data_IF_381424847523
#
_entry.id   IF_381424847523
#
_cell.length_a   1.000
_cell.length_b   1.000
_cell.length_c   1.000
_cell.angle_alpha   90.00
_cell.angle_beta   90.00
_cell.angle_gamma   90.00
#
_symmetry.space_group_name_H-M   'P 1'
#
loop_
_entity.id
_entity.type
_entity.pdbx_description
1 polymer ?
#
# COMPACT_ATOMS: atom_id res chain seq x y z
N UNK A 1 15.68 -6.95 -8.94
CA UNK A 1 15.89 -5.93 -8.92
C UNK A 1 14.54 -5.85 -7.64
N UNK A 2 15.03 -5.16 -7.15
CA UNK A 2 13.66 -4.35 -6.19
C UNK A 2 13.40 -3.11 -5.92
N UNK A 3 12.10 -2.58 -5.86
CA UNK A 3 11.55 -1.51 -5.54
C UNK A 3 12.26 -0.58 -4.43
N UNK A 4 12.63 0.21 -4.24
CA UNK A 4 13.89 0.95 -3.44
C UNK A 4 12.81 1.78 -2.26
N UNK A 5 13.33 1.77 -1.26
CA UNK A 5 12.69 2.51 -0.18
C UNK A 5 11.56 1.78 0.89
N UNK A 6 10.66 2.33 1.76
CA UNK A 6 9.90 1.86 2.50
C UNK A 6 8.32 1.56 1.91
N UNK A 7 7.51 0.40 2.14
CA UNK A 7 6.47 0.08 1.32
C UNK A 7 5.46 -0.01 2.77
N UNK A 8 4.22 0.47 2.92
CA UNK A 8 3.26 -0.10 3.67
C UNK A 8 2.41 -0.65 2.37
N UNK A 9 2.11 -2.11 3.17
CA UNK A 9 1.32 -2.57 2.25
C UNK A 9 -0.76 -2.76 2.61
N UNK A 10 -1.73 -2.57 1.95
CA UNK A 10 -2.68 -2.78 2.29
C UNK A 10 -3.54 -3.45 2.63
N UNK A 11 -4.97 -3.48 3.46
CA UNK A 11 -5.38 -4.75 4.02
C UNK A 11 -6.07 -5.69 2.35
N UNK A 12 -6.16 -5.29 1.77
CA UNK A 12 -6.87 -5.43 0.51
C UNK A 12 -5.91 -5.99 -0.29
N UNK A 13 -4.89 -5.81 -0.92
CA UNK A 13 -3.72 -6.62 -1.05
C UNK A 13 -3.46 -7.91 -0.57
N UNK A 14 -3.05 -8.29 0.62
CA UNK A 14 -2.87 -9.00 1.78
C UNK A 14 -4.24 -9.84 1.78
N UNK A 15 -5.56 -9.57 1.26
CA UNK A 15 -6.41 -10.63 1.44
C UNK A 15 -6.21 -10.87 -0.30
N UNK A 16 -6.44 -10.32 -1.09
CA UNK A 16 -6.24 -10.92 -2.25
C UNK A 16 -4.83 -11.74 -2.66
N UNK A 17 -3.61 -11.49 -1.95
CA UNK A 17 -2.34 -12.44 -1.70
C UNK A 17 -2.75 -13.60 -1.30
N UNK A 18 -3.86 -14.02 -0.60
CA UNK A 18 -4.35 -14.96 0.61
C UNK A 18 -5.02 -15.89 -0.52
N UNK A 19 -6.10 -15.05 -1.00
CA UNK A 19 -7.01 -15.90 -2.20
C UNK A 19 -6.96 -16.62 -3.32
N UNK A 20 -5.72 -15.99 -3.93
CA UNK A 20 -4.88 -16.65 -4.99
C UNK A 20 -4.36 -17.91 -4.66
N UNK A 21 -4.81 -18.99 -4.42
CA UNK A 21 -3.71 -20.04 -4.08
C UNK A 21 -2.74 -20.56 -5.68
N UNK A 22 -2.63 -20.20 -6.65
CA UNK A 22 -2.08 -20.67 -7.82
C UNK A 22 -0.45 -20.50 -7.84
N UNK A 23 -0.24 -19.30 -6.92
CA UNK A 23 0.88 -19.03 -6.88
C UNK A 23 1.31 -18.16 -4.88
N UNK A 24 2.30 -17.94 -4.72
CA UNK A 24 2.57 -17.38 -3.14
C UNK A 24 2.64 -15.66 -3.48
N UNK A 25 2.03 -15.23 -3.49
CA UNK A 25 1.72 -13.71 -3.71
C UNK A 25 2.55 -13.11 -2.42
N UNK A 26 3.22 -13.72 -1.51
CA UNK A 26 3.79 -13.24 -0.14
C UNK A 26 5.13 -13.30 -0.71
N UNK A 27 5.48 -13.69 -1.10
CA UNK A 27 6.67 -13.85 -1.50
C UNK A 27 7.39 -13.16 -2.90
N UNK A 28 6.26 -12.82 -2.93
CA UNK A 28 6.28 -11.73 -4.28
C UNK A 28 6.36 -10.41 -3.71
N UNK A 29 5.58 -10.53 -2.83
CA UNK A 29 5.47 -8.65 -1.80
C UNK A 29 6.95 -8.79 -1.63
N UNK A 30 7.83 -9.96 -0.73
CA UNK A 30 8.96 -9.94 0.12
C UNK A 30 10.07 -9.75 -0.67
N UNK A 31 10.02 -10.37 -2.58
CA UNK A 31 11.30 -10.41 -3.64
C UNK A 31 10.64 -8.72 -4.54
N UNK A 32 9.63 -8.09 -4.15
CA UNK A 32 9.35 -6.90 -4.71
C UNK A 32 10.41 -5.43 -4.20
N UNK A 33 9.53 -5.50 -2.90
CA UNK A 33 9.99 -4.72 -2.11
C UNK A 33 11.37 -4.80 -1.00
N UNK A 34 11.86 -3.85 -1.05
CA UNK A 34 13.18 -3.27 0.38
C UNK A 34 12.77 -3.37 1.48
N UNK A 35 12.02 -3.05 1.81
CA UNK A 35 11.47 -2.80 3.55
C UNK A 35 9.71 -2.74 3.44
N UNK A 36 9.32 -3.77 3.64
CA UNK A 36 7.67 -3.97 3.89
C UNK A 36 7.50 -3.87 5.47
N UNK A 37 6.28 -3.01 5.53
CA UNK A 37 5.75 -2.24 6.68
C UNK A 37 4.55 -2.76 6.67
N UNK A 38 3.80 -3.45 8.12
CA UNK A 38 2.12 -3.38 8.39
C UNK A 38 2.00 -2.52 9.13
N UNK A 39 1.06 -1.68 8.81
CA UNK A 39 0.60 -0.84 9.87
C UNK A 39 -0.58 -2.01 11.12
N UNK A 40 -0.75 -1.70 12.48
CA UNK A 40 -1.75 -2.20 13.28
C UNK A 40 -2.53 -2.17 12.54
N UNK A 41 -3.47 -0.87 12.45
CA UNK A 41 -4.64 -0.74 11.73
C UNK A 41 -4.95 -1.68 10.79
N UNK A 42 -4.22 -2.24 9.96
CA UNK A 42 -4.08 -2.87 8.60
C UNK A 42 -4.62 -4.41 9.51
N UNK A 43 -3.47 -4.95 10.33
CA UNK A 43 -3.68 -5.92 10.64
C UNK A 43 -4.59 -6.55 11.30
N UNK A 44 -5.35 -5.08 12.14
CA UNK A 44 -6.92 -5.42 12.92
C UNK A 44 -7.47 -5.97 11.82
N UNK A 45 -7.88 -5.11 10.68
CA UNK A 45 -8.80 -5.19 9.59
C UNK A 45 -8.54 -6.50 8.46
N UNK A 46 -7.76 -7.64 8.87
CA UNK A 46 -7.31 -8.72 8.93
C UNK A 46 -8.49 -9.26 9.32
N UNK A 47 -9.80 -9.77 8.85
CA UNK A 47 -10.82 -10.54 9.92
C UNK A 47 -10.68 -12.31 9.45
N UNK A 48 -9.59 -12.51 8.32
CA UNK A 48 -9.42 -13.78 8.09
C UNK A 48 -8.43 -14.26 8.28
N UNK A 49 -8.38 -15.19 9.45
CA UNK A 49 -7.61 -16.02 10.58
C UNK A 49 -6.37 -16.45 9.68
N UNK A 50 -6.60 -17.18 8.62
CA UNK A 50 -5.48 -17.51 7.78
C UNK A 50 -4.59 -16.38 6.72
N UNK A 51 -5.06 -15.16 6.66
CA UNK A 51 -4.57 -14.76 5.85
C UNK A 51 -3.42 -13.42 7.28
N UNK A 52 -4.03 -13.46 8.60
CA UNK A 52 -3.33 -12.66 9.69
C UNK A 52 -2.64 -13.51 9.88
N UNK A 53 -2.99 -15.02 10.47
CA UNK A 53 -1.83 -15.62 10.65
C UNK A 53 -0.06 -15.56 9.54
N UNK A 54 -0.51 -15.87 8.51
CA UNK A 54 0.31 -15.53 7.57
C UNK A 54 1.56 -14.05 7.88
N UNK A 55 0.60 -12.97 7.76
CA UNK A 55 1.17 -12.32 7.95
C UNK A 55 2.11 -11.63 9.19
N UNK A 56 1.26 -12.53 10.21
CA UNK A 56 2.44 -12.38 11.53
C UNK A 56 3.54 -13.07 11.76
N UNK A 57 3.50 -14.24 10.58
CA UNK A 57 4.35 -15.69 10.33
C UNK A 57 5.50 -14.27 9.88
N UNK A 58 5.33 -13.82 8.69
CA UNK A 58 5.85 -12.97 8.36
C UNK A 58 6.92 -11.90 8.61
N UNK A 59 6.46 -10.89 10.07
CA UNK A 59 6.60 -10.14 10.82
C UNK A 59 7.19 -11.09 12.02
N UNK A 60 6.82 -12.14 12.73
CA UNK A 60 7.79 -13.50 13.27
C UNK A 60 9.15 -13.48 12.85
N UNK A 61 9.36 -13.61 11.56
CA UNK A 61 10.33 -14.22 11.13
C UNK A 61 11.42 -12.97 10.95
N UNK A 62 11.13 -11.73 10.70
CA UNK A 62 11.82 -10.56 10.86
C UNK A 62 11.73 -9.98 9.26
N UNK A 63 11.10 -10.81 8.55
CA UNK A 63 10.77 -9.96 6.83
C UNK A 63 10.26 -8.85 6.84
N UNK A 64 9.26 -8.78 7.70
CA UNK A 64 8.17 -6.99 7.94
C UNK A 64 8.13 -7.13 9.04
N UNK A 65 7.92 -5.53 9.09
CA UNK A 65 8.15 -4.47 10.13
C UNK A 65 6.24 -4.47 9.97
N UNK A 66 6.24 -4.75 11.48
CA UNK A 66 5.22 -4.30 12.24
C UNK A 66 5.29 -2.73 12.63
N UNK A 67 4.16 -1.67 12.08
CA UNK A 67 4.39 -0.49 12.82
C UNK A 67 3.22 -0.09 13.64
N UNK A 68 3.40 -0.44 14.78
CA UNK A 68 2.35 0.04 15.86
C UNK A 68 2.53 0.95 16.70
N UNK A 69 1.78 2.31 16.61
CA UNK A 69 2.03 3.58 17.03
C UNK A 69 1.64 3.63 18.54
N UNK A 70 0.90 2.76 18.97
CA UNK A 70 0.69 2.46 20.13
C UNK A 70 2.04 1.80 21.26
N UNK A 71 2.49 1.18 20.60
CA UNK A 71 3.76 0.65 21.32
C UNK A 71 4.83 0.93 21.31
N UNK A 72 5.53 1.50 22.58
CA UNK A 72 6.67 2.48 22.96
C UNK A 72 8.11 2.43 22.59
N UNK A 73 7.97 1.17 22.16
CA UNK A 73 9.38 0.59 21.15
C UNK A 73 8.84 1.35 20.08
N UNK A 74 7.66 1.21 19.21
CA UNK A 74 7.51 1.87 17.72
C UNK A 74 8.26 3.35 18.10
N UNK A 75 7.17 4.30 18.65
CA UNK A 75 7.72 5.49 18.93
C UNK A 75 7.55 6.15 20.55
N UNK A 76 8.26 6.81 20.23
CA UNK A 76 8.31 7.88 21.77
C UNK A 76 6.82 8.75 21.15
N UNK A 77 6.87 9.38 22.92
CA UNK A 77 5.74 10.34 22.97
C UNK A 77 5.67 11.26 21.80
N UNK A 78 6.67 12.01 21.96
CA UNK A 78 7.00 13.02 20.55
C UNK A 78 6.63 12.83 19.23
N UNK A 79 7.11 11.15 18.89
CA UNK A 79 6.91 10.90 17.57
C UNK A 79 5.54 10.68 17.37
N UNK A 80 4.70 10.24 18.47
CA UNK A 80 3.83 9.63 18.31
C UNK A 80 2.55 10.94 18.06
N UNK A 81 2.75 12.34 18.63
CA UNK A 81 2.25 13.46 18.61
C UNK A 81 2.36 14.07 17.11
N UNK A 82 3.56 13.85 16.70
CA UNK A 82 3.84 14.05 15.00
C UNK A 82 3.26 13.43 14.15
N UNK A 83 2.55 11.91 14.77
CA UNK A 83 2.09 10.94 14.33
C UNK A 83 0.61 11.10 13.84
N UNK A 84 0.23 11.74 15.67
CA UNK A 84 -1.19 11.91 15.05
C UNK A 84 -1.61 13.30 14.21
N UNK A 85 -0.90 14.23 14.22
CA UNK A 85 -0.56 15.35 13.46
C UNK A 85 -1.09 14.83 12.15
N UNK A 86 -0.52 14.55 11.56
CA UNK A 86 -0.18 13.56 10.32
C UNK A 86 -1.38 12.95 9.71
N UNK A 87 -2.27 11.89 10.75
CA UNK A 87 -3.25 11.22 11.16
C UNK A 87 -4.71 12.12 10.42
N UNK A 88 -4.59 13.22 11.14
CA UNK A 88 -5.44 14.95 11.10
C UNK A 88 -5.50 15.28 10.28
N UNK A 89 -4.11 15.16 9.37
CA UNK A 89 -4.31 15.92 8.26
C UNK A 89 -4.74 15.00 7.44
N UNK A 90 -4.22 13.63 7.12
CA UNK A 90 -5.03 12.77 6.14
C UNK A 90 -6.70 12.40 6.15
N UNK A 91 -6.79 12.51 7.44
CA UNK A 91 -8.17 12.56 7.75
C UNK A 91 -9.22 14.02 6.73
N UNK A 92 -8.22 14.78 6.96
CA UNK A 92 -9.19 16.02 6.28
C UNK A 92 -9.00 16.13 4.50
N UNK A 93 -7.89 15.26 4.31
CA UNK A 93 -7.45 15.20 2.99
C UNK A 93 -8.67 13.72 2.01
N UNK A 94 -9.04 12.97 3.13
CA UNK A 94 -9.62 12.24 2.64
C UNK A 94 -11.15 12.84 2.82
N UNK A 95 -11.65 13.68 3.82
CA UNK A 95 -13.12 14.09 3.90
C UNK A 95 -13.15 15.48 2.49
N UNK A 96 -12.11 16.19 1.97
CA UNK A 96 -12.10 17.00 0.78
C UNK A 96 -12.62 16.02 -0.17
N UNK A 97 -11.83 14.94 -0.42
CA UNK A 97 -12.18 14.23 -1.65
C UNK A 97 -13.33 13.55 -1.54
N UNK A 98 -14.03 13.07 -0.41
CA UNK A 98 -15.59 12.71 -0.55
C UNK A 98 -16.19 13.79 -0.70
N UNK A 99 -16.31 15.32 -0.01
CA UNK A 99 -16.88 16.53 -0.49
C UNK A 99 -16.56 16.78 -2.16
N UNK A 100 -15.61 16.57 -2.96
CA UNK A 100 -15.05 16.33 -3.91
C UNK A 100 -16.24 15.48 -5.28
N UNK A 101 -16.08 14.34 -4.67
CA UNK A 101 -16.88 13.06 -5.09
C UNK A 101 -18.84 13.43 -5.25
N UNK A 102 -18.96 14.04 -3.61
CA UNK A 102 -20.47 14.52 -4.24
C UNK A 102 -20.61 15.51 -4.91
N UNK A 103 -19.51 16.85 -4.88
CA UNK A 103 -19.61 17.59 -6.13
C UNK A 103 -19.75 17.43 -7.33
N UNK A 104 -19.08 16.10 -7.63
CA UNK A 104 -19.19 15.35 -8.87
C UNK A 104 -19.97 14.46 -9.45
N UNK A 105 -20.93 14.02 -8.29
CA UNK A 105 -22.00 12.92 -8.26
C UNK A 105 -21.37 11.62 -8.56
N UNK A 106 -19.95 11.33 -7.87
CA UNK A 106 -19.30 10.27 -8.09
C UNK A 106 -20.31 9.34 -6.84
N UNK A 107 -19.92 7.97 -6.57
CA UNK A 107 -20.71 7.41 -5.51
C UNK A 107 -19.40 7.76 -4.52
N UNK A 108 -19.88 7.44 -3.27
CA UNK A 108 -19.13 7.45 -1.92
C UNK A 108 -18.60 5.85 -1.70
N UNK A 109 -17.58 5.59 -0.93
CA UNK A 109 -17.34 4.16 -0.81
C UNK A 109 -18.25 4.38 0.95
N UNK A 110 -18.86 2.64 0.72
CA UNK A 110 -19.45 2.36 1.78
C UNK A 110 -18.16 2.09 3.12
N UNK A 111 -16.82 1.90 2.63
CA UNK A 111 -15.65 0.88 3.31
C UNK A 111 -15.01 1.59 4.33
N UNK A 112 -14.33 1.50 5.74
CA UNK A 112 -13.91 2.21 6.52
C UNK A 112 -12.24 2.71 5.53
N UNK A 113 -12.23 3.99 5.67
CA UNK A 113 -10.58 4.60 5.19
C UNK A 113 -9.42 4.69 6.53
N UNK A 114 -9.33 3.51 7.57
CA UNK A 114 -8.89 3.81 8.86
C UNK A 114 -7.84 3.33 8.34
N UNK A 115 -7.03 2.31 7.62
CA UNK A 115 -6.00 1.21 7.11
C UNK A 115 -5.51 2.25 5.84
N UNK A 116 -5.71 2.89 5.52
CA UNK A 116 -5.44 3.83 4.61
C UNK A 116 -5.43 5.05 5.40
N UNK A 117 -5.89 5.54 6.07
CA UNK A 117 -5.50 6.84 6.64
C UNK A 117 -4.18 6.70 7.39
N UNK A 118 -3.75 5.58 7.93
CA UNK A 118 -3.13 5.39 9.27
C UNK A 118 -1.41 5.19 8.48
N UNK A 119 -2.08 4.38 7.34
CA UNK A 119 -0.66 3.82 6.41
C UNK A 119 0.07 4.86 5.80
N UNK A 120 -1.16 6.15 5.54
CA UNK A 120 -0.47 6.93 4.55
C UNK A 120 -0.02 7.94 5.92
N UNK A 121 -0.10 8.48 7.33
CA UNK A 121 0.41 9.15 8.29
C UNK A 121 1.56 8.76 8.59
N UNK A 122 1.59 7.07 8.51
CA UNK A 122 2.99 6.32 8.93
C UNK A 122 3.68 6.69 7.61
N UNK A 123 3.37 6.87 6.70
CA UNK A 123 4.49 6.63 4.89
C UNK A 123 4.91 8.25 5.37
N UNK A 124 4.67 9.26 5.52
CA UNK A 124 4.50 10.45 6.11
C UNK A 124 5.89 10.20 7.23
N UNK A 125 5.88 9.97 8.23
CA UNK A 125 6.86 10.11 9.83
C UNK A 125 8.33 9.30 9.28
N UNK A 126 7.87 7.56 8.55
CA UNK A 126 8.80 6.83 8.46
C UNK A 126 9.98 7.35 6.81
N UNK A 127 9.10 8.31 6.03
CA UNK A 127 9.63 8.57 4.92
C UNK A 127 9.65 7.56 4.06
N UNK A 128 8.46 6.84 4.30
CA UNK A 128 7.77 5.64 3.39
C UNK A 128 7.42 6.27 1.83
N UNK A 129 8.15 6.02 0.43
CA UNK A 129 7.89 6.47 -0.76
C UNK A 129 6.75 5.68 -1.11
N UNK A 130 6.22 4.47 -0.92
CA UNK A 130 5.28 3.70 -1.35
C UNK A 130 4.14 3.15 -0.68
N UNK A 131 3.23 3.00 -1.26
CA UNK A 131 2.01 2.17 -0.58
C UNK A 131 1.40 1.31 -1.54
N UNK A 132 1.27 0.18 -1.18
CA UNK A 132 0.91 -0.50 -1.90
C UNK A 132 -0.67 -0.98 -1.68
N UNK A 133 -1.70 -0.74 -2.34
CA UNK A 133 -3.03 -0.35 -2.32
C UNK A 133 -3.64 -0.28 -3.67
N UNK A 134 -4.95 -1.27 -3.46
CA UNK A 134 -6.09 -1.11 -4.35
C UNK A 134 -6.76 -0.85 -4.65
N UNK A 135 -6.89 0.75 -3.46
CA UNK A 135 -7.95 1.30 -3.53
C UNK A 135 -7.57 2.60 -4.11
N UNK A 136 -8.01 2.89 -5.21
CA UNK A 136 -7.56 3.96 -5.96
C UNK A 136 -8.16 5.53 -5.16
N UNK A 137 -8.74 6.03 -4.06
CA UNK A 137 -8.89 6.88 -3.27
C UNK A 137 -7.38 7.40 -3.11
N UNK A 138 -6.50 6.46 -2.59
CA UNK A 138 -5.36 6.85 -2.16
C UNK A 138 -4.68 7.75 -2.70
N UNK A 139 -5.00 7.24 -4.20
CA UNK A 139 -3.64 8.14 -5.43
C UNK A 139 -4.51 9.73 -5.59
N UNK A 140 -5.98 9.87 -5.58
CA UNK A 140 -6.49 11.31 -5.32
C UNK A 140 -6.18 11.69 -3.96
N UNK A 141 -6.46 11.21 -3.47
CA UNK A 141 -5.78 11.79 -2.19
C UNK A 141 -4.03 12.01 -1.96
N UNK A 142 -3.62 11.21 -2.12
CA UNK A 142 -1.79 11.74 -2.76
C UNK A 142 -1.96 13.19 -4.02
N UNK A 143 -2.35 13.22 -4.54
CA UNK A 143 -2.27 14.43 -5.78
C UNK A 143 -3.15 15.53 -5.62
N UNK A 144 -4.41 15.42 -5.19
CA UNK A 144 -4.98 16.60 -4.69
C UNK A 144 -4.63 17.34 -3.43
N UNK A 145 -4.35 16.55 -2.20
CA UNK A 145 -3.47 17.38 -1.19
C UNK A 145 -1.91 16.48 -1.24
N UNK A 146 -0.88 16.98 -2.05
CA UNK A 146 0.37 16.45 -2.23
C UNK A 146 0.80 16.04 -0.93
N UNK A 147 1.28 14.57 -1.07
CA UNK A 147 1.81 13.60 0.06
C UNK A 147 3.37 13.49 -0.11
N UNK A 148 4.04 14.42 0.40
CA UNK A 148 5.13 14.41 0.14
C UNK A 148 6.18 14.25 1.14
N UNK A 149 7.25 13.05 0.65
CA UNK A 149 8.12 12.53 1.94
C UNK A 149 9.37 12.64 1.51
N UNK A 150 10.13 12.93 2.53
CA UNK A 150 11.75 13.22 2.87
C UNK A 150 12.34 12.17 2.85
N UNK A 151 13.01 11.27 1.93
CA UNK A 151 13.68 10.40 1.77
C UNK A 151 15.27 10.48 2.62
N UNK A 152 15.99 11.84 2.29
CA UNK A 152 17.17 12.28 2.91
C UNK A 152 17.03 13.59 3.51
N UNK A 153 17.51 14.25 4.07
CA UNK A 153 17.46 15.55 4.75
C UNK A 153 18.00 16.62 3.66
N UNK A 154 19.16 15.83 2.40
CA UNK A 154 19.85 16.74 1.48
C UNK A 154 18.79 16.04 0.34
N UNK A 155 18.05 15.68 0.30
CA UNK A 155 17.34 15.45 -1.25
C UNK A 155 15.69 15.93 -1.03
N UNK A 156 15.22 16.28 -2.44
CA UNK A 156 13.92 16.99 -2.46
C UNK A 156 12.79 15.74 -1.84
N UNK A 157 11.95 16.09 -1.47
CA UNK A 157 10.90 15.74 -1.07
C UNK A 157 9.81 14.93 -2.38
N UNK A 158 9.40 13.95 -1.88
CA UNK A 158 9.01 13.02 -3.64
C UNK A 158 7.70 12.85 -2.79
N UNK A 159 6.69 12.76 -4.27
CA UNK A 159 5.53 12.57 -3.89
C UNK A 159 5.56 11.07 -3.54
N UNK A 160 4.91 10.20 -2.68
CA UNK A 160 4.24 9.04 -2.02
C UNK A 160 3.91 8.45 -3.41
N UNK A 161 4.54 7.57 -3.76
CA UNK A 161 3.43 6.38 -5.29
C UNK A 161 2.93 5.52 -4.47
N UNK A 162 1.21 5.23 -5.30
CA UNK A 162 0.72 4.24 -5.03
C UNK A 162 1.04 2.68 -6.10
N UNK A 163 1.54 2.29 -5.62
CA UNK A 163 1.18 0.42 -6.68
C UNK A 163 0.00 -0.07 -5.94
N UNK A 164 -0.74 0.53 -7.36
CA UNK A 164 -2.28 -0.90 -7.49
C UNK A 164 -1.53 -2.19 -7.53
N UNK A 165 -2.39 -2.83 -8.13
CA UNK A 165 -2.45 -4.25 -8.53
C UNK A 165 -1.73 -4.65 -9.94
N UNK A 166 -2.11 -3.46 -10.45
CA UNK A 166 -1.56 -3.23 -12.21
C UNK A 166 -0.31 -2.87 -11.76
N UNK A 167 0.40 -1.99 -11.07
CA UNK A 167 1.66 -1.63 -10.59
C UNK A 167 2.79 -2.89 -9.84
N UNK A 168 1.67 -3.50 -9.18
CA UNK A 168 2.82 -4.78 -8.18
C UNK A 168 2.39 -5.73 -9.79
N UNK A 169 1.71 -6.59 -10.56
CA UNK A 169 1.88 -7.48 -11.63
C UNK A 169 2.92 -6.81 -12.60
N UNK A 170 2.95 -5.54 -12.84
CA UNK A 170 4.07 -4.66 -13.75
C UNK A 170 5.51 -4.94 -13.06
N UNK A 171 5.20 -4.72 -12.09
CA UNK A 171 6.66 -4.73 -11.27
C UNK A 171 7.23 -6.32 -11.25
N UNK A 172 6.28 -7.27 -10.87
CA UNK A 172 6.79 -8.29 -10.69
C UNK A 172 7.28 -9.30 -12.13
N UNK A 173 6.64 -8.34 -12.99
CA UNK A 173 6.89 -9.37 -14.09
C UNK A 173 8.39 -8.80 -14.57
N UNK A 174 8.46 -7.20 -14.46
CA UNK A 174 9.79 -6.58 -15.62
C UNK A 174 11.10 -7.10 -14.15
N UNK A 175 11.04 -7.61 -12.97
CA UNK A 175 11.42 -7.98 -11.80
C UNK A 175 11.97 -9.24 -12.07
N UNK A 176 11.33 -10.37 -13.25
CA UNK A 176 11.37 -11.30 -13.36
C UNK A 176 11.15 -12.28 -11.59
N UNK A 177 10.54 -11.93 -10.92
CA UNK A 177 9.32 -12.73 -9.86
C UNK A 177 9.08 -13.33 -10.02
N UNK A 178 7.95 -12.79 -11.47
CA UNK A 178 6.63 -14.08 -11.59
C UNK A 178 6.85 -14.19 -13.19
N UNK A 179 6.30 -15.43 -13.63
CA UNK A 179 5.92 -15.24 -14.97
C UNK A 179 4.93 -14.37 -15.19
N UNK A 180 4.84 -13.69 -16.63
CA UNK A 180 3.91 -13.06 -17.15
C UNK A 180 2.29 -13.53 -17.30
N UNK A 181 2.69 -14.84 -17.66
CA UNK A 181 1.51 -15.58 -17.53
C UNK A 181 0.83 -15.86 -16.30
N UNK A 182 1.66 -15.97 -15.36
CA UNK A 182 0.77 -16.06 -13.81
C UNK A 182 0.48 -14.91 -12.63
N UNK A 183 1.16 -13.84 -13.15
CA UNK A 183 0.62 -12.69 -12.52
C UNK A 183 -0.20 -12.43 -13.26
N UNK A 184 -0.80 -12.24 -14.87
CA UNK A 184 -1.37 -11.79 -15.56
C UNK A 184 -2.81 -12.45 -15.12
N UNK A 185 -2.60 -14.29 -14.50
CA UNK A 185 -3.78 -14.78 -13.98
C UNK A 185 -4.40 -14.54 -12.34
N UNK A 186 -3.67 -14.30 -11.83
CA UNK A 186 -3.42 -13.29 -10.72
C UNK A 186 -4.66 -11.77 -10.61
N UNK A 187 -3.69 -11.21 -11.53
CA UNK A 187 -4.65 -9.85 -12.19
C UNK A 187 -6.10 -9.97 -12.14
N UNK A 188 -5.77 -11.08 -13.53
CA UNK A 188 -7.36 -11.65 -13.88
C UNK A 188 -8.45 -12.06 -13.11
N UNK A 189 -7.95 -12.31 -11.94
CA UNK A 189 -9.18 -12.84 -10.86
C UNK A 189 -9.78 -12.58 -10.31
N UNK A 190 -9.37 -11.11 -9.96
CA UNK A 190 -9.09 -10.03 -9.17
C UNK A 190 -9.88 -8.47 -9.81
N UNK A 191 -9.24 -8.41 -10.42
CA UNK A 191 -9.79 -7.05 -11.93
C UNK A 191 -9.60 -7.50 -13.18
N UNK A 192 -10.52 -8.22 -13.51
CA UNK A 192 -10.37 -8.76 -15.04
C UNK A 192 -10.36 -7.58 -16.33
N UNK A 193 -11.04 -6.65 -16.07
CA UNK A 193 -11.61 -5.16 -16.76
C UNK A 193 -9.80 -4.68 -17.09
N UNK A 194 -8.71 -4.94 -15.97
CA UNK A 194 -7.55 -4.42 -15.57
C UNK A 194 -5.92 -5.22 -16.60
N UNK A 195 -6.72 -6.03 -16.90
CA UNK A 195 -5.66 -6.74 -17.96
C UNK A 195 -5.08 -6.19 -19.11
N UNK A 196 -6.06 -5.12 -19.38
CA UNK A 196 -5.71 -4.19 -20.44
C UNK A 196 -4.74 -3.25 -20.32
N UNK A 197 -4.99 -3.21 -19.37
CA UNK A 197 -4.06 -1.67 -18.65
C UNK A 197 -2.39 -2.28 -18.26
N UNK A 198 -2.62 -3.41 -17.48
CA UNK A 198 -1.63 -3.76 -17.51
C UNK A 198 -0.28 -4.41 -18.80
N UNK A 199 -1.25 -5.04 -19.67
CA UNK A 199 -0.87 -5.20 -21.49
C UNK A 199 0.14 -4.12 -22.13
N UNK A 200 -1.08 -2.90 -21.99
CA UNK A 200 -0.08 -1.46 -22.92
C UNK A 200 0.64 -1.07 -21.97
N UNK A 201 1.23 -1.38 -20.80
CA UNK A 201 2.09 -1.21 -19.98
C UNK A 201 3.47 -1.60 -19.82
N UNK A 202 3.32 -3.09 -20.11
CA UNK A 202 4.46 -4.21 -20.71
C UNK A 202 4.91 -3.63 -21.95
N UNK A 203 3.81 -3.94 -22.58
CA UNK A 203 4.32 -3.40 -24.77
C UNK A 203 5.10 -1.81 -24.36
N UNK A 204 4.84 -0.56 -23.85
CA UNK A 204 5.38 0.47 -23.07
C UNK A 204 7.19 0.72 -22.52
N UNK A 205 7.10 -0.97 -22.41
CA UNK A 205 8.48 -0.67 -21.69
C UNK A 205 9.63 -1.86 -22.30
N UNK A 206 9.11 -2.15 -23.53
CA UNK A 206 10.24 -2.93 -24.62
C UNK A 206 10.64 -1.91 -25.50
#
# INVERSE_FOLDING_TARGET
MKRKGKVFIDANVLIHATSYRSADIFQWIDLLYEEVYIHQMVLEELKITDVRKKVEDYIQQGKWHLFDPDDEKTLSDNLFDIYEGYVRDIRYAFADLNQKKINEGRPLKNASDLGEMHSLAATMLLGASIICSNDYDIREVIEDTPILVTLDEEKESVLVEQDTLVDFCFFVITYDIANQSVARKFLKAIQPNKIIELDNRLSSND
#
